data_IF_556325135170
#
_entry.id   IF_556325135170
#
_cell.length_a   1.000
_cell.length_b   1.000
_cell.length_c   1.000
_cell.angle_alpha   90.00
_cell.angle_beta   90.00
_cell.angle_gamma   90.00
#
_symmetry.space_group_name_H-M   'P 1'
#
loop_
_entity.id
_entity.type
_entity.pdbx_description
1 polymer ?
#
# COMPACT_ATOMS: atom_id res chain seq x y z
N UNK A 1 27.97 -37.36 -0.49
CA UNK A 1 26.58 -37.11 -1.77
C UNK A 1 26.00 -35.79 -1.21
N UNK A 2 25.76 -35.53 -0.28
CA UNK A 2 24.93 -34.35 -0.53
C UNK A 2 26.44 -32.86 -0.13
N UNK A 3 27.32 -33.37 0.20
CA UNK A 3 28.57 -32.92 -0.13
C UNK A 3 28.90 -32.66 -1.41
N UNK A 4 28.48 -33.58 -2.26
CA UNK A 4 28.86 -33.32 -3.71
C UNK A 4 27.79 -32.37 -4.38
N UNK A 5 26.77 -32.24 -3.97
CA UNK A 5 25.44 -31.85 -4.63
C UNK A 5 26.49 -30.21 -4.03
N UNK A 6 25.97 -30.39 -3.26
CA UNK A 6 26.76 -28.75 -3.08
C UNK A 6 27.70 -27.99 -3.70
N UNK A 7 28.51 -28.93 -3.58
CA UNK A 7 30.14 -28.39 -4.50
C UNK A 7 29.15 -28.43 -6.43
N UNK A 8 28.87 -29.28 -6.59
CA UNK A 8 28.36 -29.16 -7.63
C UNK A 8 27.57 -28.15 -8.25
N UNK A 9 26.70 -27.43 -7.39
CA UNK A 9 25.58 -26.27 -7.54
C UNK A 9 26.43 -25.22 -7.60
N UNK A 10 27.25 -25.25 -6.53
CA UNK A 10 28.09 -23.99 -6.59
C UNK A 10 29.77 -23.64 -7.02
N UNK A 11 29.60 -24.58 -8.52
CA UNK A 11 30.29 -24.42 -9.33
C UNK A 11 29.33 -24.22 -10.85
N UNK A 12 28.04 -24.55 -10.78
CA UNK A 12 27.63 -24.63 -11.92
C UNK A 12 26.79 -23.10 -12.21
N UNK A 13 27.19 -22.48 -13.48
CA UNK A 13 26.93 -21.12 -13.63
C UNK A 13 25.73 -20.67 -14.03
N UNK A 14 24.80 -21.98 -14.35
CA UNK A 14 23.25 -21.61 -15.05
C UNK A 14 22.72 -21.93 -13.09
N UNK A 15 23.11 -22.37 -12.16
CA UNK A 15 22.62 -22.67 -10.71
C UNK A 15 22.90 -21.23 -9.54
N UNK A 16 24.15 -20.70 -10.26
CA UNK A 16 24.66 -19.22 -9.58
C UNK A 16 24.08 -17.96 -10.31
N UNK A 17 23.87 -17.95 -11.47
CA UNK A 17 22.93 -17.12 -12.26
C UNK A 17 21.59 -16.91 -11.86
N UNK A 18 20.78 -18.09 -11.55
CA UNK A 18 19.86 -18.22 -11.60
C UNK A 18 18.84 -18.75 -10.38
N UNK A 19 19.43 -19.09 -8.94
CA UNK A 19 18.85 -19.44 -8.33
C UNK A 19 18.58 -17.91 -7.61
N UNK A 20 17.85 -18.65 -6.58
CA UNK A 20 16.84 -17.51 -5.65
C UNK A 20 17.83 -16.78 -4.30
N UNK A 21 19.41 -17.32 -4.68
CA UNK A 21 20.35 -16.71 -3.36
C UNK A 21 20.78 -15.67 -3.54
N UNK A 22 20.24 -15.01 -2.85
CA UNK A 22 20.82 -13.35 -2.80
C UNK A 22 22.01 -13.50 -1.87
N UNK A 23 23.27 -13.09 -2.41
CA UNK A 23 24.33 -13.39 -2.12
C UNK A 23 25.12 -11.86 -2.28
N UNK A 24 24.25 -10.78 -1.54
CA UNK A 24 24.65 -9.18 -1.15
C UNK A 24 24.03 -9.18 -0.11
N UNK A 25 24.89 -8.86 1.05
CA UNK A 25 25.33 -8.35 2.22
C UNK A 25 23.30 -8.20 2.60
N UNK A 26 22.57 -8.16 3.38
CA UNK A 26 21.29 -7.56 3.60
C UNK A 26 22.11 -6.01 4.20
N UNK A 27 21.64 -5.43 3.66
CA UNK A 27 21.85 -3.73 3.43
C UNK A 27 20.86 -3.77 4.67
N UNK A 28 20.94 -2.44 5.74
CA UNK A 28 20.27 -2.10 6.45
C UNK A 28 19.32 -1.38 5.76
N UNK A 29 17.50 -1.40 6.18
CA UNK A 29 16.54 -1.36 5.78
C UNK A 29 16.47 0.23 6.10
N UNK A 30 16.88 1.15 5.70
CA UNK A 30 16.30 3.06 5.92
C UNK A 30 14.87 2.89 5.29
N UNK A 31 13.95 2.47 6.71
CA UNK A 31 12.48 2.61 6.49
C UNK A 31 12.74 3.69 6.40
N UNK A 32 11.93 4.46 5.45
CA UNK A 32 11.38 6.03 5.43
C UNK A 32 10.36 6.17 6.55
N UNK A 33 11.20 6.76 7.98
CA UNK A 33 9.83 6.79 8.74
C UNK A 33 9.34 8.50 8.72
N UNK A 34 8.04 8.11 8.57
CA UNK A 34 7.46 9.43 8.81
C UNK A 34 7.14 10.53 10.00
N UNK A 35 7.35 11.48 9.98
CA UNK A 35 7.92 12.04 11.85
C UNK A 35 6.20 12.15 12.47
N UNK A 36 5.13 12.20 11.77
CA UNK A 36 3.92 12.08 11.97
C UNK A 36 2.93 11.75 11.05
N UNK A 37 1.60 11.38 11.25
CA UNK A 37 0.39 10.96 10.07
C UNK A 37 0.14 12.19 9.19
N UNK A 38 0.11 11.38 8.00
CA UNK A 38 -0.08 12.22 6.71
C UNK A 38 1.26 13.15 6.16
N UNK A 39 2.51 13.23 7.11
CA UNK A 39 3.35 13.84 6.33
C UNK A 39 4.14 13.54 5.24
N UNK A 40 3.60 12.22 5.25
CA UNK A 40 4.74 11.74 3.78
C UNK A 40 3.41 10.42 3.15
N UNK A 41 3.16 10.24 2.12
CA UNK A 41 2.83 10.03 1.33
C UNK A 41 3.33 9.51 0.22
N UNK A 42 3.29 7.87 0.13
CA UNK A 42 3.42 7.05 -1.27
C UNK A 42 2.34 7.10 -2.26
N UNK A 43 2.97 7.48 -3.61
CA UNK A 43 1.31 6.52 -4.75
C UNK A 43 1.71 5.99 -5.43
N UNK A 44 0.80 5.41 -5.91
CA UNK A 44 1.46 4.28 -6.92
C UNK A 44 -0.04 3.87 -8.10
N UNK A 45 -0.07 3.23 -8.66
CA UNK A 45 -1.04 2.69 -9.58
C UNK A 45 -0.44 1.12 -9.95
N UNK A 46 -2.38 0.79 -9.38
CA UNK A 46 -2.20 -0.81 -9.89
C UNK A 46 -3.12 -0.83 -11.01
N UNK A 47 -1.81 -1.20 -12.00
CA UNK A 47 -2.28 -1.05 -13.49
C UNK A 47 -3.31 -2.00 -13.96
N UNK A 48 -3.27 -2.03 -15.38
CA UNK A 48 -4.30 -2.37 -16.43
C UNK A 48 -5.20 -3.52 -15.41
N UNK A 49 -6.36 -3.05 -14.96
CA UNK A 49 -7.07 -4.44 -14.56
C UNK A 49 -8.10 -4.39 -16.07
N UNK A 50 -7.93 -5.92 -16.32
CA UNK A 50 -8.64 -6.73 -17.38
C UNK A 50 -10.06 -7.50 -17.23
N UNK A 51 -10.71 -7.50 -17.54
CA UNK A 51 -11.75 -6.38 -18.39
C UNK A 51 -11.99 -5.39 -17.33
N UNK A 52 -12.08 -4.04 -18.12
CA UNK A 52 -12.64 -2.81 -17.51
C UNK A 52 -13.78 -3.48 -16.19
N UNK A 53 -13.82 -2.23 -14.96
CA UNK A 53 -14.91 -2.36 -14.44
C UNK A 53 -16.51 -2.02 -14.99
N UNK A 54 -17.04 -2.48 -14.29
CA UNK A 54 -18.73 -2.03 -14.99
C UNK A 54 -19.21 -0.29 -15.49
N UNK A 55 -18.35 0.15 -14.33
CA UNK A 55 -18.27 1.59 -14.38
C UNK A 55 -17.32 1.96 -15.60
N UNK A 56 -16.37 1.72 -15.87
CA UNK A 56 -15.74 2.26 -17.21
C UNK A 56 -13.93 2.09 -16.49
N UNK A 57 -13.71 2.03 -15.54
CA UNK A 57 -12.60 1.90 -14.76
C UNK A 57 -11.57 0.64 -15.54
N UNK A 58 -10.34 1.47 -15.53
CA UNK A 58 -8.97 0.22 -15.79
C UNK A 58 -8.33 0.10 -14.84
N UNK A 59 -7.68 1.39 -13.80
CA UNK A 59 -6.75 1.79 -13.11
C UNK A 59 -6.91 2.28 -11.60
N UNK A 60 -6.32 1.49 -10.56
CA UNK A 60 -6.48 2.27 -9.70
C UNK A 60 -5.51 3.11 -8.79
N UNK A 61 -5.71 4.07 -8.40
CA UNK A 61 -4.50 5.01 -7.80
C UNK A 61 -4.43 5.15 -6.41
N UNK A 62 -3.75 4.25 -5.82
CA UNK A 62 -3.54 4.18 -4.26
C UNK A 62 -2.32 4.92 -3.85
N UNK A 63 -2.82 5.39 -2.66
CA UNK A 63 -1.96 6.70 -1.71
C UNK A 63 -1.86 5.95 -0.43
N UNK A 64 -0.89 5.62 0.09
CA UNK A 64 -0.86 5.36 2.02
C UNK A 64 0.20 6.26 2.40
N UNK A 65 -0.32 6.55 3.44
CA UNK A 65 0.40 7.55 5.05
C UNK A 65 1.73 6.28 5.21
N UNK A 66 2.68 7.03 5.28
CA UNK A 66 3.75 6.25 5.45
C UNK A 66 3.86 6.01 7.26
N UNK A 67 3.30 6.71 7.72
CA UNK A 67 3.21 6.66 9.64
C UNK A 67 1.75 5.48 10.00
N UNK A 68 0.73 6.12 9.34
CA UNK A 68 -0.01 5.30 9.79
C UNK A 68 -0.82 4.04 9.06
N UNK A 69 -0.13 4.27 7.92
CA UNK A 69 -0.47 3.13 7.06
C UNK A 69 -1.71 3.42 6.21
N UNK A 70 -2.34 4.20 6.44
CA UNK A 70 -3.34 4.47 5.97
C UNK A 70 -3.88 4.49 4.45
N UNK A 71 -4.68 4.01 3.68
CA UNK A 71 -4.46 4.04 2.56
C UNK A 71 -5.87 4.82 1.55
N UNK A 72 -5.52 5.59 0.92
CA UNK A 72 -6.46 6.74 0.08
C UNK A 72 -6.89 6.42 -1.46
N UNK A 73 -7.49 6.65 -1.68
CA UNK A 73 -7.73 7.12 -3.17
C UNK A 73 -7.24 8.41 -3.46
N UNK A 74 -6.40 9.13 -4.33
CA UNK A 74 -6.28 10.28 -4.63
C UNK A 74 -7.53 11.01 -5.02
N UNK A 75 -8.47 10.65 -6.02
CA UNK A 75 -9.48 11.19 -6.77
C UNK A 75 -10.50 11.91 -4.95
N UNK A 76 -10.56 11.18 -3.94
CA UNK A 76 -10.82 11.58 -2.33
C UNK A 76 -9.52 12.66 -1.91
N UNK A 77 -9.30 14.03 -2.79
CA UNK A 77 -8.68 14.72 -2.23
C UNK A 77 -8.22 14.35 -0.80
N UNK A 78 -6.67 13.88 -0.62
CA UNK A 78 -6.45 13.81 0.74
C UNK A 78 -5.50 15.01 1.32
N UNK A 79 -5.46 16.45 0.85
CA UNK A 79 -5.52 17.40 1.38
C UNK A 79 -6.64 18.00 1.96
N UNK A 80 -7.56 17.69 1.25
CA UNK A 80 -8.76 18.30 2.30
C UNK A 80 -9.04 17.51 3.36
N UNK A 81 -8.86 16.38 3.20
CA UNK A 81 -9.26 15.74 4.27
C UNK A 81 -8.20 14.92 5.76
N UNK A 82 -6.84 15.66 5.14
CA UNK A 82 -5.46 15.14 6.41
C UNK A 82 -4.75 16.24 6.28
N UNK A 83 -5.12 17.04 5.24
CA UNK A 83 -4.41 18.26 5.07
C UNK A 83 -3.06 18.16 4.22
N UNK A 84 -2.28 19.19 3.76
CA UNK A 84 -1.04 18.97 2.89
C UNK A 84 -0.06 18.39 3.44
N UNK A 85 0.47 17.31 2.84
CA UNK A 85 1.20 16.43 3.10
C UNK A 85 2.78 17.45 2.88
N UNK A 86 4.17 17.36 3.67
CA UNK A 86 5.02 17.58 3.81
C UNK A 86 5.68 16.97 2.38
N UNK A 87 5.93 14.98 2.03
CA UNK A 87 6.57 14.72 1.17
C UNK A 87 5.53 13.79 0.27
N UNK A 88 5.50 13.87 -1.01
CA UNK A 88 4.48 12.49 -1.49
C UNK A 88 6.17 11.88 -2.47
N UNK A 89 6.26 10.92 -2.64
CA UNK A 89 6.48 9.40 -2.72
C UNK A 89 5.94 9.03 -4.14
N UNK A 90 6.30 9.11 -5.52
CA UNK A 90 5.84 8.40 -6.50
C UNK A 90 6.69 7.59 -7.00
N UNK A 91 6.51 6.51 -7.79
CA UNK A 91 7.34 6.33 -9.39
C UNK A 91 7.55 7.09 -10.56
N UNK A 92 8.08 6.51 -11.27
CA UNK A 92 8.59 7.03 -12.29
C UNK A 92 7.45 7.44 -13.67
N UNK A 93 6.28 6.79 -13.19
CA UNK A 93 5.14 6.30 -13.83
C UNK A 93 4.92 7.61 -14.65
N UNK A 94 4.54 7.75 -15.78
CA UNK A 94 3.96 9.02 -16.58
C UNK A 94 2.60 9.17 -16.27
N UNK A 95 1.28 8.34 -15.89
CA UNK A 95 -0.15 8.37 -16.44
C UNK A 95 -0.59 9.29 -14.98
N UNK A 96 0.15 10.03 -14.11
CA UNK A 96 -0.50 11.13 -13.33
C UNK A 96 0.61 11.86 -13.12
N UNK A 97 1.73 12.54 -14.00
CA UNK A 97 2.42 13.30 -13.71
C UNK A 97 2.16 14.65 -13.53
N UNK A 98 1.48 14.65 -14.56
CA UNK A 98 0.44 16.39 -14.43
C UNK A 98 -0.05 16.77 -13.38
N UNK A 99 -0.95 15.88 -12.66
CA UNK A 99 -1.96 16.31 -11.74
C UNK A 99 -1.23 16.14 -10.86
N UNK A 100 0.21 15.48 -10.31
CA UNK A 100 0.63 15.38 -9.28
C UNK A 100 1.85 16.67 -9.34
N UNK A 101 2.43 16.88 -10.41
CA UNK A 101 2.96 18.16 -10.27
C UNK A 101 2.47 19.39 -10.13
N UNK A 102 1.28 19.65 -10.76
CA UNK A 102 0.51 20.72 -10.62
C UNK A 102 0.04 20.97 -8.94
N UNK A 103 -0.04 19.57 -8.26
CA UNK A 103 -0.32 19.74 -7.16
C UNK A 103 0.78 20.23 -6.18
N UNK A 104 1.72 19.78 -6.31
CA UNK A 104 3.20 19.67 -5.60
C UNK A 104 3.61 21.33 -5.89
N UNK A 105 3.88 21.61 -6.61
CA UNK A 105 4.07 22.97 -7.45
C UNK A 105 2.97 24.32 -6.57
N UNK A 106 1.73 23.48 -6.18
CA UNK A 106 0.49 24.79 -5.65
C UNK A 106 0.96 25.13 -4.50
N UNK A 107 1.18 23.97 -3.62
CA UNK A 107 0.98 22.99 -2.30
C UNK A 107 2.71 23.49 -1.77
N UNK A 108 3.48 23.91 -2.56
CA UNK A 108 4.86 23.45 -1.87
C UNK A 108 5.31 22.16 -1.83
N UNK A 109 4.64 20.93 -1.83
CA UNK A 109 5.20 19.67 -1.40
C UNK A 109 6.54 19.26 -2.22
N UNK A 110 7.17 18.72 -0.63
CA UNK A 110 8.28 17.88 -1.56
C UNK A 110 8.26 16.58 -2.82
N UNK A 111 8.47 17.01 -3.30
CA UNK A 111 8.16 15.52 -4.34
C UNK A 111 9.35 14.68 -4.29
N UNK A 112 9.22 13.41 -3.98
CA UNK A 112 10.37 12.61 -4.36
C UNK A 112 10.31 11.47 -4.96
N UNK A 113 10.86 11.59 -6.17
CA UNK A 113 10.67 10.41 -7.41
C UNK A 113 11.54 9.65 -7.13
N UNK A 114 10.92 8.09 -6.74
CA UNK A 114 11.69 6.68 -6.53
C UNK A 114 12.94 6.62 -7.92
N UNK A 115 14.06 6.13 -7.61
CA UNK A 115 14.63 5.68 -8.66
C UNK A 115 14.58 4.37 -9.13
N UNK A 116 14.97 3.90 -10.48
CA UNK A 116 14.77 2.54 -10.42
C UNK A 116 15.77 1.47 -9.51
N UNK A 117 17.11 2.15 -8.46
CA UNK A 117 17.78 1.43 -7.77
C UNK A 117 17.62 1.75 -6.35
N UNK A 118 16.60 2.02 -5.90
CA UNK A 118 16.21 2.52 -4.38
C UNK A 118 14.63 2.56 -4.18
N UNK A 119 14.64 0.61 -4.77
CA UNK A 119 12.73 0.34 -4.11
C UNK A 119 12.17 0.20 -3.03
N UNK A 120 12.98 0.78 -1.76
CA UNK A 120 12.87 0.75 -0.16
C UNK A 120 12.01 1.67 -0.59
N UNK A 121 12.33 3.27 -1.12
CA UNK A 121 11.40 4.05 -0.87
C UNK A 121 10.32 4.16 -1.37
N UNK A 122 10.26 3.00 -2.04
CA UNK A 122 8.58 2.67 -2.67
C UNK A 122 7.84 1.58 -1.85
N UNK A 123 8.78 0.63 -0.97
CA UNK A 123 7.98 -0.59 -1.20
C UNK A 123 6.87 -0.50 0.12
N UNK A 124 7.03 0.54 0.96
CA UNK A 124 5.70 0.94 1.71
C UNK A 124 4.30 0.55 0.59
N UNK A 125 4.05 1.57 -0.07
CA UNK A 125 3.47 1.27 -1.21
C UNK A 125 2.70 0.11 -2.00
N UNK A 126 3.55 -0.29 -2.28
CA UNK A 126 3.99 -1.57 -3.23
C UNK A 126 3.49 -2.82 -2.12
N UNK A 127 3.92 -3.08 -0.76
CA UNK A 127 3.32 -3.85 0.19
C UNK A 127 1.94 -3.51 0.67
N UNK A 128 1.32 -2.14 0.01
CA UNK A 128 0.08 -1.82 0.34
C UNK A 128 -0.90 -2.41 -0.79
N UNK A 129 -0.54 -2.10 -1.82
CA UNK A 129 -0.81 -2.86 -3.20
C UNK A 129 -1.05 -4.14 -3.26
N UNK A 130 0.21 -5.09 -3.17
CA UNK A 130 0.13 -6.28 -3.18
C UNK A 130 -1.58 -6.77 -1.81
N UNK A 131 -1.57 -6.42 -0.47
CA UNK A 131 -2.68 -6.71 0.25
C UNK A 131 -3.66 -5.88 -0.28
N UNK A 132 -3.68 -4.96 -0.76
CA UNK A 132 -5.36 -4.74 -1.41
C UNK A 132 -6.02 -5.43 -2.58
N UNK A 133 -4.67 -5.42 -3.52
CA UNK A 133 -5.34 -6.55 -4.51
C UNK A 133 -5.44 -8.28 -4.25
N UNK A 134 -4.90 -8.52 -2.60
CA UNK A 134 -5.23 -10.00 -2.14
C UNK A 134 -6.92 -9.49 -1.32
N UNK A 135 -6.80 -8.63 -1.02
CA UNK A 135 -8.53 -8.15 -0.50
C UNK A 135 -9.38 -8.45 -1.39
N UNK A 136 -9.04 -7.34 -2.34
CA UNK A 136 -9.87 -7.65 -3.49
C UNK A 136 -10.49 -8.77 -4.49
N UNK A 137 -9.50 -9.81 -4.68
CA UNK A 137 -8.99 -11.05 -5.22
C UNK A 137 -10.22 -11.97 -4.45
N UNK A 138 -10.57 -11.50 -3.16
CA UNK A 138 -11.44 -12.67 -2.56
C UNK A 138 -13.09 -11.54 -2.53
N UNK A 139 -13.15 -10.00 -3.04
CA UNK A 139 -14.53 -9.54 -2.88
C UNK A 139 -15.01 -9.70 -4.26
N UNK A 140 -14.29 -9.85 -4.91
CA UNK A 140 -14.53 -9.89 -6.20
C UNK A 140 -15.02 -10.93 -6.85
N UNK A 141 -16.61 -10.90 -7.08
CA UNK A 141 -17.59 -12.40 -7.28
C UNK A 141 -17.37 -11.78 -8.54
N UNK A 142 -17.64 -11.20 -9.64
CA UNK A 142 -17.84 -11.24 -11.26
C UNK A 142 -16.07 -10.19 -11.53
N UNK A 143 -15.78 -10.44 -12.69
CA UNK A 143 -14.45 -9.69 -13.51
C UNK A 143 -14.57 -8.13 -13.39
N UNK A 144 -15.58 -7.53 -13.29
CA UNK A 144 -15.86 -6.58 -13.62
C UNK A 144 -16.72 -5.58 -12.59
N UNK A 145 -16.84 -5.87 -11.26
CA UNK A 145 -17.29 -5.55 -10.34
C UNK A 145 -16.46 -4.69 -9.52
N UNK A 146 -15.12 -4.99 -9.62
CA UNK A 146 -13.64 -4.55 -8.29
C UNK A 146 -14.06 -3.22 -8.15
N UNK A 147 -14.41 -2.55 -8.90
CA UNK A 147 -14.61 -1.00 -8.82
C UNK A 147 -15.58 -0.29 -7.54
N UNK A 148 -16.31 -1.42 -7.34
CA UNK A 148 -18.13 -0.87 -6.31
C UNK A 148 -17.04 -2.13 -5.35
N UNK A 149 -16.25 -3.00 -5.19
CA UNK A 149 -15.64 -3.68 -4.09
C UNK A 149 -14.22 -2.89 -3.15
N UNK A 150 -13.82 -1.90 -4.31
CA UNK A 150 -12.72 -1.21 -3.48
C UNK A 150 -12.88 -0.32 -2.41
N UNK A 151 -14.22 0.03 -2.24
CA UNK A 151 -14.07 0.47 -0.94
C UNK A 151 -13.91 -0.32 0.36
N UNK A 152 -15.08 -1.63 0.61
CA UNK A 152 -14.95 -2.45 1.34
C UNK A 152 -13.76 -3.01 1.22
N UNK A 153 -12.60 -3.36 0.58
CA UNK A 153 -11.16 -3.62 0.09
C UNK A 153 -10.50 -2.61 1.15
N UNK A 154 -10.65 -0.92 1.00
CA UNK A 154 -9.61 -0.35 1.91
C UNK A 154 -10.66 -0.44 3.49
N UNK A 155 -11.81 -0.34 3.47
CA UNK A 155 -12.11 -0.86 5.11
C UNK A 155 -11.62 -1.70 5.45
N UNK A 156 -11.87 -2.71 4.70
CA UNK A 156 -11.15 -4.25 5.53
C UNK A 156 -9.39 -4.23 5.32
N UNK A 157 -8.70 -3.26 4.76
CA UNK A 157 -7.46 -3.15 4.47
C UNK A 157 -6.90 -1.96 6.18
N UNK A 158 -7.61 -0.84 6.52
CA UNK A 158 -7.94 -0.10 7.49
C UNK A 158 -8.55 -0.51 9.27
N UNK A 159 -9.16 -1.57 9.21
CA UNK A 159 -9.43 -2.40 10.25
C UNK A 159 -8.27 -3.27 10.53
N UNK A 160 -7.96 -3.88 9.84
CA UNK A 160 -6.83 -5.02 9.74
C UNK A 160 -5.35 -4.73 10.65
N UNK A 161 -5.10 -5.39 11.65
CA UNK A 161 -3.97 -5.07 12.53
C UNK A 161 -2.47 -5.41 11.57
N UNK A 162 -1.39 -4.77 11.62
CA UNK A 162 -0.52 -4.46 11.17
C UNK A 162 0.63 -4.91 11.95
N UNK A 163 1.36 -5.78 11.33
CA UNK A 163 2.65 -5.94 12.06
C UNK A 163 3.86 -5.12 12.55
N UNK A 164 3.94 -4.16 11.36
CA UNK A 164 4.62 -3.24 10.82
C UNK A 164 3.84 -1.98 11.89
N UNK A 165 3.03 -1.91 12.35
CA UNK A 165 2.61 -0.73 13.20
C UNK A 165 2.58 -1.04 14.84
N UNK A 166 2.08 -2.27 15.08
CA UNK A 166 1.47 -2.82 16.21
C UNK A 166 0.02 -2.58 16.15
N UNK A 167 -0.46 -1.53 15.53
CA UNK A 167 -1.92 -1.38 15.56
C UNK A 167 -2.96 -1.53 14.28
N UNK A 168 -4.25 -1.32 13.79
CA UNK A 168 -4.94 -0.83 12.94
C UNK A 168 -4.32 0.17 11.79
N UNK A 169 -4.70 0.17 10.67
CA UNK A 169 -4.14 1.87 10.41
C UNK A 169 -5.46 2.88 11.33
N UNK A 170 -6.30 2.03 10.86
CA UNK A 170 -7.96 3.02 11.78
C UNK A 170 -7.72 3.84 13.28
N UNK A 171 -7.22 2.63 14.09
CA UNK A 171 -6.66 3.06 15.28
C UNK A 171 -5.72 4.17 15.31
N UNK A 172 -4.67 4.40 14.87
CA UNK A 172 -3.72 5.01 14.63
C UNK A 172 -4.28 6.89 13.99
N UNK A 173 -5.24 6.75 12.95
CA UNK A 173 -5.83 7.72 12.75
C UNK A 173 -6.53 8.40 13.40
N UNK A 174 -7.70 7.64 14.13
CA UNK A 174 -8.86 8.17 14.98
C UNK A 174 -8.49 8.35 16.12
N UNK A 175 -7.40 7.70 17.03
CA UNK A 175 -7.29 7.44 17.69
C UNK A 175 -7.84 6.05 18.94
N UNK A 176 -9.16 4.80 18.18
CA UNK A 176 -9.53 3.90 18.74
C UNK A 176 -10.33 3.35 17.25
N UNK A 177 -10.37 2.12 17.67
CA UNK A 177 -10.53 0.84 16.68
C UNK A 177 -12.01 1.46 16.22
N UNK A 178 -11.99 0.91 15.03
CA UNK A 178 -13.59 0.66 14.27
C UNK A 178 -14.33 0.04 14.92
N UNK A 179 -15.71 0.08 15.20
CA UNK A 179 -16.40 -0.75 15.34
C UNK A 179 -17.43 -1.96 14.20
N UNK A 180 -17.00 -3.13 14.27
CA UNK A 180 -16.92 -4.20 13.31
C UNK A 180 -18.09 -5.18 12.90
N UNK A 181 -18.64 -5.43 12.34
CA UNK A 181 -19.95 -6.06 11.76
C UNK A 181 -20.06 -6.75 13.02
N UNK A 182 -19.07 -7.92 13.51
CA UNK A 182 -18.98 -9.13 14.87
C UNK A 182 -19.42 -8.42 15.84
N UNK A 183 -18.87 -7.13 16.00
CA UNK A 183 -19.09 -7.03 17.41
C UNK A 183 -20.60 -6.39 17.46
N UNK A 184 -21.04 -5.74 16.20
CA UNK A 184 -22.87 -5.68 16.60
C UNK A 184 -23.47 -7.22 16.83
N UNK A 185 -23.27 -7.81 15.77
CA UNK A 185 -23.34 -9.17 15.87
C UNK A 185 -23.70 -10.21 17.24
N UNK A 186 -22.29 -9.86 18.26
CA UNK A 186 -22.19 -10.19 19.58
C UNK A 186 -22.38 -9.07 20.45
N UNK A 187 -23.26 -8.09 19.85
CA UNK A 187 -23.52 -7.01 21.39
C UNK A 187 -22.51 -6.51 21.88
N UNK A 188 -21.42 -6.28 21.32
CA UNK A 188 -20.17 -5.55 22.40
C UNK A 188 -20.25 -4.71 23.14
N UNK A 189 -19.76 -4.27 24.19
CA UNK A 189 -19.63 -3.63 25.14
C UNK A 189 -19.83 -2.20 24.91
N UNK A 190 -19.32 -1.56 23.54
CA UNK A 190 -19.24 -0.79 22.92
C UNK A 190 -20.56 -0.72 22.50
N UNK A 191 -21.22 -1.70 21.74
CA UNK A 191 -22.30 -1.42 20.93
C UNK A 191 -24.00 -1.31 22.06
N UNK A 192 -23.51 -2.26 23.32
CA UNK A 192 -24.42 -2.04 24.07
C UNK A 192 -24.84 -1.12 25.00
N UNK A 193 -23.76 -0.48 25.16
CA UNK A 193 -23.78 0.70 26.33
C UNK A 193 -24.60 2.23 25.12
N UNK A 194 -24.82 2.07 23.82
CA UNK A 194 -25.46 3.07 23.12
C UNK A 194 -27.01 2.68 22.61
N UNK A 195 -27.20 1.79 23.13
CA UNK A 195 -28.52 1.62 22.43
C UNK A 195 -29.56 1.55 23.64
#
# INVERSE_FOLDING_TARGET
>A
METDCCQFVQRCPECQIHGDLIHVPPSELHALTSPWPFSVWGIDIIGKISPKSSSGHEFILVAIDYFTKWVSFIRSHIICRYGVPHELISDRGVHFRAEVDTLVQRYDIRHHRSSAYRPQTNGAVEAANKNVKRILRRMVETSRDWSEKLLFALWAYRTSFRTSTGATPYSLVYGMEAVLPVEIEMGSLRVALEQ
#
